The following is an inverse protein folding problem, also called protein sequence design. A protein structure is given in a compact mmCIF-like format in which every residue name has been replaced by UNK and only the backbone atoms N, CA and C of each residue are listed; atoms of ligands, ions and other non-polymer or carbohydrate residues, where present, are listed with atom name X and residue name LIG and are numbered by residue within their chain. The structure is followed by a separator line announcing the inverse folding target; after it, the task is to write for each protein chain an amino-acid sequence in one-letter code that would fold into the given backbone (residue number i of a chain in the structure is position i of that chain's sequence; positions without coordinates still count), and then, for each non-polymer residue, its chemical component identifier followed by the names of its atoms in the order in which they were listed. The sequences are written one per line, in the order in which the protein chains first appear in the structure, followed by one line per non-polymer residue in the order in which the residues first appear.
data_IF_883192119758
#
_entry.id   IF_883192119758
#
_cell.length_a   1.000
_cell.length_b   1.000
_cell.length_c   1.000
_cell.angle_alpha   90.00
_cell.angle_beta   90.00
_cell.angle_gamma   90.00
#
_symmetry.space_group_name_H-M   'P 1'
#
loop_
_entity.id
_entity.type
_entity.pdbx_description
1 polymer ?
#
# COMPACT_ATOMS: atom_id res chain seq x y z
N UNK A 1 2.54 63.35 82.02
CA UNK A 1 2.61 62.80 80.65
C UNK A 1 2.05 62.36 80.07
N UNK A 2 1.25 62.80 79.38
CA UNK A 2 0.22 61.58 78.48
C UNK A 2 0.88 60.76 77.43
N UNK A 3 0.46 59.49 77.50
CA UNK A 3 0.83 58.76 76.72
C UNK A 3 -0.35 59.10 75.29
N UNK A 4 0.50 59.08 73.97
CA UNK A 4 -0.75 59.34 72.57
C UNK A 4 -0.55 57.60 72.48
N UNK A 5 -1.58 57.31 72.23
CA UNK A 5 -2.56 56.18 72.31
C UNK A 5 -2.29 55.69 70.85
N UNK A 6 -1.80 55.33 70.21
CA UNK A 6 -1.38 54.78 68.62
C UNK A 6 -2.24 54.09 67.90
N UNK A 7 -3.06 54.46 67.21
CA UNK A 7 -4.58 53.11 66.89
C UNK A 7 -3.85 52.76 65.81
N UNK A 8 -3.23 51.75 65.44
CA UNK A 8 -3.23 51.21 64.46
C UNK A 8 -4.17 50.69 63.25
N UNK A 9 -4.64 51.68 62.26
CA UNK A 9 -5.46 50.88 61.83
C UNK A 9 -5.16 49.63 60.95
N UNK A 10 -5.48 48.98 60.69
CA UNK A 10 -5.38 47.55 59.85
C UNK A 10 -5.66 47.85 59.02
N UNK A 11 -4.93 47.99 57.41
CA UNK A 11 -4.81 48.00 56.49
C UNK A 11 -5.34 46.90 55.74
N UNK A 12 -6.81 47.23 54.88
CA UNK A 12 -7.72 46.28 54.33
C UNK A 12 -7.26 46.00 53.31
N UNK A 13 -7.12 44.36 52.95
CA UNK A 13 -6.33 43.78 51.75
C UNK A 13 -7.25 44.06 50.37
N UNK A 14 -6.87 45.01 49.57
CA UNK A 14 -6.80 44.76 48.39
C UNK A 14 -7.32 43.50 47.75
N UNK A 15 -8.49 43.46 47.76
CA UNK A 15 -9.01 41.94 46.62
C UNK A 15 -8.85 42.21 45.34
N UNK A 16 -7.97 41.06 44.90
CA UNK A 16 -7.78 41.30 43.01
C UNK A 16 -9.10 41.08 42.61
N UNK A 17 -9.72 41.99 41.93
CA UNK A 17 -10.68 41.20 40.71
C UNK A 17 -9.73 40.55 39.59
N UNK A 18 -10.29 39.16 39.84
CA UNK A 18 -9.40 38.28 38.66
C UNK A 18 -10.56 38.59 37.39
N UNK A 19 -10.22 38.77 36.07
CA UNK A 19 -10.87 39.44 35.02
C UNK A 19 -11.19 38.06 34.29
N UNK A 20 -12.40 37.22 35.14
CA UNK A 20 -12.87 36.83 34.65
C UNK A 20 -13.55 36.12 32.92
N UNK A 21 -13.68 37.16 32.26
CA UNK A 21 -13.45 37.44 30.45
C UNK A 21 -12.34 36.72 30.34
N UNK A 22 -10.64 36.94 30.57
CA UNK A 22 -9.60 36.60 30.13
C UNK A 22 -9.73 35.15 30.18
N UNK A 23 -10.37 34.75 31.56
CA UNK A 23 -9.74 33.07 31.22
C UNK A 23 -10.96 32.56 30.41
N UNK A 24 -12.35 33.06 30.52
CA UNK A 24 -12.79 31.99 29.55
C UNK A 24 -12.61 32.16 28.06
N UNK A 25 -12.04 33.21 27.54
CA UNK A 25 -11.07 33.32 26.42
C UNK A 25 -10.27 32.65 26.14
N UNK A 26 -9.29 32.20 27.28
CA UNK A 26 -8.19 31.35 26.97
C UNK A 26 -8.58 29.81 26.86
N UNK A 27 -9.84 29.34 27.70
CA UNK A 27 -10.22 28.71 28.02
C UNK A 27 -10.98 27.49 26.17
N UNK A 28 -11.73 28.85 25.68
CA UNK A 28 -11.78 28.37 24.57
C UNK A 28 -11.26 28.00 23.40
N UNK A 29 -10.08 29.50 23.90
CA UNK A 29 -8.40 28.74 22.45
C UNK A 29 -7.90 27.41 22.65
N UNK A 30 -7.65 26.95 24.15
CA UNK A 30 -7.53 25.79 24.57
C UNK A 30 -8.38 24.43 23.55
N UNK A 31 -9.49 24.50 23.90
CA UNK A 31 -10.55 23.79 23.05
C UNK A 31 -10.39 23.38 21.73
N UNK A 32 -10.83 24.38 21.18
CA UNK A 32 -10.55 24.66 19.37
C UNK A 32 -8.96 23.84 18.94
N UNK A 33 -8.06 24.82 19.99
CA UNK A 33 -6.58 23.35 19.69
C UNK A 33 -7.03 21.81 20.09
N UNK A 34 -7.28 21.77 20.98
CA UNK A 34 -7.58 20.20 21.62
C UNK A 34 -8.45 19.59 20.38
N UNK A 35 -9.49 20.39 20.06
CA UNK A 35 -10.54 19.50 18.73
C UNK A 35 -9.63 19.43 17.84
N UNK A 36 -8.48 20.20 17.32
CA UNK A 36 -8.35 20.42 15.78
C UNK A 36 -6.51 19.27 16.20
N UNK A 37 -6.49 19.20 17.35
CA UNK A 37 -4.93 17.81 17.90
C UNK A 37 -6.03 16.43 17.74
N UNK A 38 -6.99 16.35 17.64
CA UNK A 38 -7.59 15.02 17.61
C UNK A 38 -7.73 14.32 16.52
N UNK A 39 -8.44 15.39 15.62
CA UNK A 39 -8.54 15.26 14.10
C UNK A 39 -7.94 15.39 13.47
N UNK A 40 -6.53 15.89 13.45
CA UNK A 40 -5.35 15.49 13.10
C UNK A 40 -4.58 14.05 13.38
N UNK A 41 -4.80 12.98 14.97
CA UNK A 41 -4.29 12.17 15.10
C UNK A 41 -4.88 10.98 13.97
N UNK A 42 -6.56 11.53 14.11
CA UNK A 42 -7.35 10.36 13.38
C UNK A 42 -7.34 10.83 11.87
N UNK A 43 -7.21 11.49 11.19
CA UNK A 43 -6.28 11.64 9.79
C UNK A 43 -4.72 11.06 9.65
N UNK A 44 -3.89 10.98 10.54
CA UNK A 44 -2.57 9.90 10.68
C UNK A 44 -3.15 8.84 10.74
N UNK A 45 -4.15 8.53 11.82
CA UNK A 45 -4.23 6.71 11.91
C UNK A 45 -4.69 6.67 10.64
N UNK A 46 -5.45 6.97 9.80
CA UNK A 46 -6.48 6.31 8.36
C UNK A 46 -5.26 6.69 7.49
N UNK A 47 -4.59 7.48 7.72
CA UNK A 47 -3.18 7.57 6.30
C UNK A 47 -2.14 6.43 6.67
N UNK A 48 -1.68 6.04 7.25
CA UNK A 48 -0.91 4.79 7.85
C UNK A 48 -1.64 3.67 7.92
N UNK A 49 -2.98 3.40 7.81
CA UNK A 49 -3.68 1.82 7.25
C UNK A 49 -3.46 2.62 6.45
N UNK A 50 -3.87 3.49 5.31
CA UNK A 50 -4.34 3.63 3.47
C UNK A 50 -2.53 3.18 3.13
N UNK A 51 -1.34 3.28 3.37
CA UNK A 51 -0.04 3.24 3.58
C UNK A 51 0.02 1.78 3.32
N UNK A 52 -0.24 1.15 4.44
CA UNK A 52 0.14 -0.64 4.80
C UNK A 52 -0.62 -1.32 3.53
N UNK A 53 -1.72 -0.84 3.64
CA UNK A 53 -2.83 -1.22 2.45
C UNK A 53 -1.82 -0.64 0.97
N UNK A 54 -1.56 0.39 0.91
CA UNK A 54 -0.96 0.54 -0.56
C UNK A 54 0.57 -0.48 -0.74
N UNK A 55 0.89 -0.22 0.36
CA UNK A 55 2.44 -1.57 0.62
C UNK A 55 1.73 -2.83 0.30
N UNK A 56 0.82 -3.46 0.53
CA UNK A 56 0.09 -4.68 0.25
C UNK A 56 0.15 -4.90 -0.83
N UNK A 57 -0.78 -4.15 -1.37
CA UNK A 57 -1.18 -4.56 -3.16
C UNK A 57 0.18 -4.20 -3.55
N UNK A 58 0.46 -3.16 -3.73
CA UNK A 58 1.83 -3.35 -4.70
C UNK A 58 3.15 -4.42 -3.92
N UNK A 59 3.23 -5.72 -2.99
CA UNK A 59 3.80 -5.98 -2.99
C UNK A 59 2.88 -7.41 -3.88
N UNK A 60 1.62 -7.74 -3.52
CA UNK A 60 0.92 -8.69 -4.29
C UNK A 60 0.72 -8.22 -5.60
N UNK A 61 0.82 -7.09 -6.55
CA UNK A 61 1.66 -6.66 -8.00
C UNK A 61 2.47 -7.44 -8.50
N UNK A 62 3.51 -7.33 -7.81
CA UNK A 62 5.00 -7.60 -7.82
C UNK A 62 5.50 -9.15 -7.89
N UNK A 63 4.24 -9.63 -7.36
CA UNK A 63 4.23 -11.39 -7.27
C UNK A 63 3.80 -12.03 -8.27
N UNK A 64 2.17 -10.80 -8.79
CA UNK A 64 1.49 -11.24 -9.61
C UNK A 64 2.23 -11.39 -11.21
N UNK A 65 3.37 -10.10 -11.61
CA UNK A 65 3.99 -9.72 -12.23
C UNK A 65 5.26 -10.85 -12.73
N UNK A 66 5.62 -11.38 -11.18
CA UNK A 66 6.78 -12.57 -11.93
C UNK A 66 6.08 -13.57 -11.99
N UNK A 67 4.76 -13.73 -11.90
CA UNK A 67 4.26 -15.00 -11.97
C UNK A 67 4.01 -15.27 -13.35
N UNK A 68 3.33 -13.74 -14.00
CA UNK A 68 3.11 -13.49 -15.56
C UNK A 68 4.35 -14.05 -16.32
N UNK A 69 5.35 -13.62 -15.87
CA UNK A 69 6.99 -13.78 -16.84
C UNK A 69 7.26 -15.11 -16.71
N UNK A 70 7.20 -16.18 -15.20
CA UNK A 70 7.19 -17.57 -15.57
C UNK A 70 6.41 -17.76 -16.54
N UNK A 71 5.00 -17.99 -16.64
CA UNK A 71 4.28 -18.36 -17.03
C UNK A 71 4.92 -18.15 -18.79
N UNK A 72 4.59 -16.92 -18.44
CA UNK A 72 5.23 -16.63 -20.63
C UNK A 72 6.63 -17.58 -21.04
N UNK A 73 7.40 -17.24 -20.25
CA UNK A 73 8.79 -17.95 -20.05
C UNK A 73 8.43 -19.91 -20.67
N UNK A 74 7.47 -20.13 -19.79
CA UNK A 74 7.30 -21.60 -20.14
C UNK A 74 6.38 -21.71 -20.90
N UNK A 75 5.45 -20.94 -21.37
CA UNK A 75 4.66 -20.93 -22.83
C UNK A 75 5.67 -20.73 -23.91
N UNK A 76 6.52 -19.77 -24.16
CA UNK A 76 7.63 -19.65 -25.20
C UNK A 76 8.16 -20.78 -25.39
N UNK A 77 9.08 -21.16 -23.98
CA UNK A 77 9.85 -22.63 -24.29
C UNK A 77 8.71 -23.76 -25.18
N UNK A 78 7.40 -24.14 -24.90
CA UNK A 78 6.19 -24.74 -25.10
C UNK A 78 5.91 -24.79 -26.43
N UNK A 79 5.94 -23.46 -27.16
CA UNK A 79 5.87 -23.51 -28.65
C UNK A 79 6.78 -23.75 -29.01
N UNK A 80 8.18 -23.23 -28.70
CA UNK A 80 9.30 -23.66 -29.78
C UNK A 80 9.63 -25.36 -29.31
N UNK A 81 9.33 -25.83 -28.46
CA UNK A 81 9.39 -27.49 -28.75
C UNK A 81 8.28 -27.96 -29.73
N UNK A 82 6.86 -27.40 -29.45
CA UNK A 82 6.19 -27.71 -30.95
C UNK A 82 6.26 -27.35 -32.04
N UNK A 83 7.16 -26.08 -32.40
CA UNK A 83 7.52 -25.93 -33.71
C UNK A 83 8.76 -26.62 -33.97
N UNK A 84 9.52 -26.87 -33.21
CA UNK A 84 10.67 -28.32 -33.44
C UNK A 84 9.75 -29.31 -33.90
N UNK A 85 8.63 -29.95 -33.29
CA UNK A 85 7.49 -31.29 -34.04
C UNK A 85 6.85 -30.69 -34.93
N UNK A 86 6.84 -29.94 -35.94
CA UNK A 86 6.45 -29.39 -36.76
C UNK A 86 5.09 -28.77 -36.47
N UNK A 87 4.61 -28.77 -35.53
CA UNK A 87 3.30 -27.92 -34.76
C UNK A 87 3.48 -26.69 -34.18
N UNK A 88 2.54 -26.08 -35.22
CA UNK A 88 2.45 -24.51 -34.78
C UNK A 88 1.09 -24.17 -34.35
N UNK A 89 0.77 -23.44 -33.27
CA UNK A 89 -0.24 -22.61 -32.42
C UNK A 89 -0.72 -21.56 -33.15
N UNK A 90 -1.91 -21.16 -34.23
CA UNK A 90 -1.82 -20.06 -34.82
C UNK A 90 -3.65 -19.80 -34.13
N UNK A 91 -3.44 -18.83 -33.54
CA UNK A 91 -5.27 -18.39 -33.09
C UNK A 91 -5.82 -19.13 -32.34
N UNK A 92 -5.39 -20.48 -31.53
CA UNK A 92 -6.30 -21.23 -31.09
C UNK A 92 -6.06 -22.43 -31.56
N UNK A 93 -5.90 -22.71 -32.82
CA UNK A 93 -5.72 -24.02 -33.49
C UNK A 93 -4.34 -24.47 -33.65
N UNK A 94 -4.43 -25.93 -33.56
CA UNK A 94 -3.20 -26.80 -34.07
C UNK A 94 -2.89 -26.84 -35.65
N UNK A 95 -2.29 -26.49 -36.27
CA UNK A 95 -1.73 -26.96 -37.55
C UNK A 95 -0.36 -27.68 -37.49
N UNK A 96 -0.33 -28.45 -38.43
CA UNK A 96 0.75 -29.35 -38.80
C UNK A 96 1.71 -29.21 -40.13
N UNK A 97 2.28 -28.30 -39.90
CA UNK A 97 3.75 -28.69 -40.67
C UNK A 97 4.15 -30.18 -40.81
N UNK A 98 4.32 -30.80 -42.29
CA UNK A 98 4.15 -31.88 -42.56
C UNK A 98 5.52 -32.13 -42.27
N UNK A 99 6.69 -32.19 -41.26
CA UNK A 99 7.98 -32.53 -41.56
C UNK A 99 7.95 -33.94 -41.30
N UNK A 100 8.63 -34.70 -42.05
CA UNK A 100 8.76 -35.76 -41.91
C UNK A 100 9.76 -36.40 -40.67
N UNK A 101 9.03 -37.05 -39.45
CA UNK A 101 9.83 -37.64 -38.12
C UNK A 101 10.57 -38.33 -39.05
N UNK A 102 11.68 -38.30 -38.78
CA UNK A 102 12.70 -39.28 -38.80
C UNK A 102 12.86 -40.23 -37.79
N UNK A 103 11.70 -41.44 -37.08
CA UNK A 103 11.53 -42.56 -36.67
C UNK A 103 13.64 -42.29 -36.84
N UNK A 104 14.25 -42.82 -36.00
CA UNK A 104 15.52 -43.90 -35.77
C UNK A 104 14.84 -45.28 -35.69
N UNK A 105 14.84 -46.29 -36.48
CA UNK A 105 14.81 -47.16 -36.47
C UNK A 105 13.84 -48.14 -37.36
N UNK A 106 12.67 -47.11 -38.52
CA UNK A 106 12.14 -47.49 -39.83
C UNK A 106 13.49 -48.00 -40.78
N UNK A 107 13.81 -48.93 -40.59
CA UNK A 107 14.47 -50.07 -41.90
C UNK A 107 12.74 -50.87 -42.69
N UNK A 108 12.87 -50.00 -43.44
CA UNK A 108 12.11 -50.65 -44.84
C UNK A 108 11.79 -49.74 -45.62
N UNK A 109 13.21 -49.01 -46.24
CA UNK A 109 12.85 -49.32 -48.18
C UNK A 109 12.43 -50.49 -49.12
N UNK A 110 11.22 -50.97 -48.57
CA UNK A 110 10.29 -52.04 -50.05
C UNK A 110 10.12 -51.51 -51.16
N UNK A 111 11.11 -51.91 -51.87
CA UNK A 111 11.32 -51.52 -53.68
C UNK A 111 9.90 -51.50 -54.22
N UNK A 112 9.73 -50.36 -54.42
CA UNK A 112 8.98 -50.73 -55.72
C UNK A 112 9.27 -51.51 -57.08
N UNK A 113 8.50 -52.38 -57.00
CA UNK A 113 8.98 -53.25 -58.17
C UNK A 113 7.20 -53.49 -58.83
N UNK A 114 6.91 -52.46 -60.04
CA UNK A 114 5.83 -53.22 -60.88
C UNK A 114 4.86 -53.54 -60.54
#
# INVERSE_FOLDING_TARGET
MERKKIIVGKKKKKRKNINFIKVIIIFSIIFVIIYFSIQMIRMLFIYNELVNEYKKTRNEFEHLQKRLYEIEKERDMIKKLLEEKGVTIENGKINYNYVPQTIEGTTTASQTTR
#
